data_IF_341048851437
#
_entry.id   IF_341048851437
#
_cell.length_a   1.000
_cell.length_b   1.000
_cell.length_c   1.000
_cell.angle_alpha   90.00
_cell.angle_beta   90.00
_cell.angle_gamma   90.00
#
_symmetry.space_group_name_H-M   'P 1'
#
loop_
_entity.id
_entity.type
_entity.pdbx_description
1 polymer ?
#
# COMPACT_ATOMS: atom_id res chain seq x y z
N UNK A 1 -22.46 -1.92 20.41
CA UNK A 1 -21.99 -2.11 19.14
C UNK A 1 -20.63 -1.18 18.66
N UNK A 2 -19.93 -1.38 18.07
CA UNK A 2 -18.53 -1.80 17.84
C UNK A 2 -18.88 0.04 17.20
N UNK A 3 -17.70 0.64 17.83
CA UNK A 3 -17.70 2.28 17.40
C UNK A 3 -17.21 2.37 16.21
N UNK A 4 -17.90 3.23 15.29
CA UNK A 4 -17.46 3.45 13.93
C UNK A 4 -15.97 3.56 13.50
N UNK A 5 -15.19 4.52 14.28
CA UNK A 5 -13.81 4.74 13.92
C UNK A 5 -13.15 3.47 13.38
N UNK A 6 -13.35 2.21 14.82
CA UNK A 6 -12.19 1.51 14.25
C UNK A 6 -12.27 0.56 13.22
N UNK A 7 -14.07 0.33 13.41
CA UNK A 7 -14.70 -0.74 11.57
C UNK A 7 -14.02 0.10 10.23
N UNK A 8 -14.53 1.68 10.68
CA UNK A 8 -14.33 2.28 9.38
C UNK A 8 -12.69 2.42 9.07
N UNK A 9 -11.90 2.57 9.99
CA UNK A 9 -10.38 2.32 9.97
C UNK A 9 -10.15 1.07 9.32
N UNK A 10 -10.21 -0.18 9.72
CA UNK A 10 -10.03 -1.64 9.01
C UNK A 10 -10.54 -1.58 7.86
N UNK A 11 -11.65 -1.30 7.66
CA UNK A 11 -11.98 -1.21 6.23
C UNK A 11 -11.51 -0.45 4.97
N UNK A 12 -11.42 0.43 5.91
CA UNK A 12 -10.16 1.23 4.63
C UNK A 12 -8.90 1.31 4.60
N UNK A 13 -8.24 0.65 5.37
CA UNK A 13 -6.88 -0.58 5.46
C UNK A 13 -6.74 -1.94 4.88
N UNK A 14 -8.11 -2.36 4.52
CA UNK A 14 -8.54 -3.52 3.58
C UNK A 14 -7.96 -2.81 2.28
N UNK A 15 -9.04 -1.76 2.17
CA UNK A 15 -8.86 -1.44 0.87
C UNK A 15 -7.43 -0.66 0.22
N UNK A 16 -6.80 -0.23 1.05
CA UNK A 16 -5.32 0.28 0.77
C UNK A 16 -4.74 -1.01 0.54
N UNK A 17 -5.09 -2.02 1.32
CA UNK A 17 -4.20 -3.19 1.24
C UNK A 17 -4.08 -4.16 0.16
N UNK A 18 -5.01 -3.79 -1.00
CA UNK A 18 -5.98 -4.25 -1.79
C UNK A 18 -4.99 -3.84 -2.60
N UNK A 19 -5.50 -2.25 -3.00
CA UNK A 19 -4.96 -1.60 -4.03
C UNK A 19 -3.47 -1.13 -4.01
N UNK A 20 -2.17 -1.55 -2.95
CA UNK A 20 -1.63 -2.28 -2.82
C UNK A 20 -0.57 -3.67 -3.74
N UNK A 21 -1.69 -4.48 -3.23
CA UNK A 21 -1.13 -5.55 -4.07
C UNK A 21 -1.49 -5.86 -5.29
N UNK A 22 -2.94 -4.83 -6.02
CA UNK A 22 -3.45 -4.96 -7.59
C UNK A 22 -1.73 -3.95 -8.05
N UNK A 23 -1.10 -3.17 -7.09
CA UNK A 23 -0.30 -2.61 -7.83
C UNK A 23 1.13 -3.29 -7.89
N UNK A 24 1.89 -4.01 -7.03
CA UNK A 24 2.60 -5.37 -7.23
C UNK A 24 2.40 -6.12 -8.10
N UNK A 25 0.82 -6.87 -8.68
CA UNK A 25 0.59 -7.22 -9.66
C UNK A 25 0.82 -6.71 -11.28
N UNK A 26 0.54 -5.52 -10.97
CA UNK A 26 0.44 -5.12 -12.31
C UNK A 26 1.79 -4.48 -12.87
N UNK A 27 2.52 -4.21 -11.81
CA UNK A 27 4.59 -4.25 -12.14
C UNK A 27 4.72 -5.74 -12.50
N UNK A 28 4.53 -6.73 -11.82
CA UNK A 28 5.05 -8.06 -12.24
C UNK A 28 4.21 -8.36 -13.54
N UNK A 29 3.07 -8.01 -13.71
CA UNK A 29 2.43 -7.98 -15.15
C UNK A 29 3.28 -7.40 -16.17
N UNK A 30 3.87 -6.17 -16.17
CA UNK A 30 4.84 -5.59 -17.00
C UNK A 30 6.40 -5.56 -17.10
N UNK A 31 6.68 -6.55 -15.97
CA UNK A 31 8.20 -7.34 -16.05
C UNK A 31 8.04 -8.67 -16.87
N UNK A 32 6.79 -9.20 -16.55
CA UNK A 32 6.50 -10.71 -17.59
C UNK A 32 6.50 -10.22 -19.20
N UNK A 33 6.09 -9.02 -19.57
CA UNK A 33 5.68 -8.30 -21.06
C UNK A 33 7.33 -8.26 -21.47
N UNK A 34 7.70 -7.51 -20.58
CA UNK A 34 9.54 -7.17 -20.94
C UNK A 34 10.13 -8.08 -21.34
N UNK A 35 10.23 -8.98 -20.33
CA UNK A 35 10.84 -10.42 -20.45
C UNK A 35 10.69 -11.39 -21.44
N UNK A 36 9.66 -11.16 -22.60
CA UNK A 36 9.37 -11.24 -23.48
C UNK A 36 10.59 -11.36 -24.27
N UNK A 37 11.19 -12.60 -25.77
CA UNK A 37 12.57 -12.65 -26.21
C UNK A 37 12.02 -11.30 -27.15
N UNK A 38 10.85 -10.77 -27.48
CA UNK A 38 10.64 -9.93 -28.63
C UNK A 38 10.81 -8.05 -28.31
N UNK A 39 11.24 -7.90 -26.98
CA UNK A 39 12.01 -6.64 -26.74
C UNK A 39 13.50 -6.84 -26.56
N UNK A 40 13.95 -5.81 -27.78
CA UNK A 40 15.46 -6.00 -27.51
C UNK A 40 16.04 -4.91 -28.24
N UNK A 41 17.02 -4.40 -27.74
CA UNK A 41 18.16 -3.08 -28.28
C UNK A 41 17.90 -1.83 -27.23
N UNK A 42 18.75 -0.46 -27.93
CA UNK A 42 18.96 0.46 -26.64
C UNK A 42 17.91 0.56 -26.23
N UNK A 43 17.05 0.84 -26.68
CA UNK A 43 15.75 1.72 -26.61
C UNK A 43 14.94 1.03 -25.83
N UNK A 44 14.92 -0.72 -25.87
CA UNK A 44 14.70 -1.65 -24.91
C UNK A 44 15.16 -1.57 -23.60
N UNK A 45 16.21 -1.55 -23.38
CA UNK A 45 17.29 -1.36 -22.12
C UNK A 45 17.08 -0.23 -21.85
N UNK A 46 16.91 0.83 -22.09
CA UNK A 46 16.75 2.39 -21.30
C UNK A 46 15.36 2.47 -20.81
N UNK A 47 14.35 1.71 -21.35
CA UNK A 47 12.93 1.93 -20.95
C UNK A 47 12.69 0.43 -19.81
N UNK A 48 13.47 -0.48 -19.92
CA UNK A 48 13.52 -1.19 -18.79
C UNK A 48 14.34 -0.99 -17.95
N UNK A 49 14.97 -0.28 -17.82
CA UNK A 49 16.15 0.73 -16.59
C UNK A 49 15.41 1.75 -15.69
N UNK A 50 14.63 2.45 -16.56
CA UNK A 50 13.84 3.18 -15.86
C UNK A 50 12.61 3.16 -15.58
N UNK A 51 11.80 1.86 -16.19
CA UNK A 51 10.54 1.26 -15.34
C UNK A 51 11.00 0.65 -13.89
N UNK A 52 12.23 -0.41 -14.02
CA UNK A 52 12.77 -1.07 -12.98
C UNK A 52 13.04 0.25 -11.56
N UNK A 53 13.52 1.25 -11.80
CA UNK A 53 13.71 2.89 -10.97
C UNK A 53 12.09 2.71 -10.16
N UNK A 54 11.41 3.22 -11.20
CA UNK A 54 9.70 3.55 -10.97
C UNK A 54 9.61 2.30 -9.62
N UNK A 55 9.10 1.07 -10.38
CA UNK A 55 9.01 -0.19 -10.11
C UNK A 55 9.45 -0.25 -8.78
N UNK A 56 10.92 -0.01 -8.19
CA UNK A 56 11.77 -0.48 -7.09
C UNK A 56 10.92 0.77 -6.20
N UNK A 57 10.93 2.29 -6.68
CA UNK A 57 10.50 2.91 -5.53
C UNK A 57 9.11 2.78 -5.11
N UNK A 58 7.87 2.12 -6.31
CA UNK A 58 6.96 1.85 -5.68
C UNK A 58 7.13 0.66 -4.66
N UNK A 59 7.46 -0.61 -5.08
CA UNK A 59 7.57 -1.41 -4.00
C UNK A 59 7.94 -0.80 -2.87
N UNK A 60 9.45 0.13 -2.87
CA UNK A 60 10.01 0.60 -1.49
C UNK A 60 9.03 1.45 -0.68
N UNK A 61 7.60 1.83 -1.27
CA UNK A 61 6.81 2.59 -0.69
C UNK A 61 5.46 2.18 -0.41
N UNK A 62 5.26 1.00 -0.76
CA UNK A 62 4.41 -0.13 -0.63
C UNK A 62 4.55 -1.33 0.51
N UNK A 63 5.84 -1.63 0.72
CA UNK A 63 6.04 -1.95 1.83
C UNK A 63 6.42 -1.57 3.11
N UNK A 64 7.23 -1.80 3.88
CA UNK A 64 7.37 -1.32 5.42
C UNK A 64 6.64 0.04 5.63
N UNK A 65 6.93 1.21 4.95
CA UNK A 65 6.09 2.64 5.22
C UNK A 65 4.91 2.13 5.07
N UNK A 66 4.25 1.29 4.55
CA UNK A 66 2.45 1.36 4.59
C UNK A 66 2.22 0.82 5.11
N UNK A 67 2.83 -0.21 5.84
CA UNK A 67 2.37 -1.19 6.89
C UNK A 67 2.54 -0.05 8.34
N UNK A 68 3.68 0.37 8.56
CA UNK A 68 3.54 1.68 9.29
C UNK A 68 2.81 2.42 9.26
N UNK A 69 2.27 3.45 8.71
CA UNK A 69 1.14 3.99 8.36
C UNK A 69 -0.62 3.27 8.77
N UNK A 70 -0.72 1.89 8.19
CA UNK A 70 -1.77 1.71 8.88
C UNK A 70 -1.67 1.34 10.14
N UNK A 71 -0.79 0.59 10.89
CA UNK A 71 -0.66 0.34 12.09
C UNK A 71 -1.01 1.24 12.83
N UNK A 72 -0.21 2.80 12.53
CA UNK A 72 -0.32 4.43 13.16
C UNK A 72 -1.96 4.19 12.93
N UNK A 73 -2.68 4.63 11.77
CA UNK A 73 -3.87 4.48 12.11
C UNK A 73 -4.93 3.62 13.01
N UNK A 74 -4.34 2.26 12.84
CA UNK A 74 -5.41 1.71 13.60
C UNK A 74 -4.81 1.70 15.19
N UNK A 75 -3.67 2.10 15.52
CA UNK A 75 -3.64 2.53 16.85
C UNK A 75 -4.24 3.86 17.24
N UNK A 76 -4.16 4.77 16.90
CA UNK A 76 -5.01 6.25 16.47
C UNK A 76 -6.48 5.89 16.36
N UNK A 77 -7.04 5.05 15.41
CA UNK A 77 -8.43 4.87 16.12
C UNK A 77 -8.75 4.02 17.32
N UNK A 78 -8.03 2.87 17.80
CA UNK A 78 -8.52 2.58 19.18
C UNK A 78 -8.02 3.50 20.67
N UNK A 79 -7.16 4.22 20.28
CA UNK A 79 -7.07 5.76 21.30
C UNK A 79 -8.38 6.21 21.13
N UNK A 80 -8.53 6.89 20.06
CA UNK A 80 -9.80 7.79 19.76
C UNK A 80 -11.12 6.72 20.57
N UNK A 81 -10.90 5.53 20.51
CA UNK A 81 -12.55 4.31 20.77
C UNK A 81 -12.31 4.27 22.41
N UNK A 82 -11.20 4.67 23.21
CA UNK A 82 -11.18 4.39 24.58
C UNK A 82 -11.41 6.04 25.12
N UNK A 83 -10.82 7.31 24.70
CA UNK A 83 -11.11 8.58 24.83
C UNK A 83 -12.90 8.57 24.67
N UNK A 84 -13.59 8.09 23.87
CA UNK A 84 -14.63 8.15 23.66
C UNK A 84 -15.37 7.72 24.49
N UNK A 85 -14.91 6.11 25.24
CA UNK A 85 -15.84 5.67 25.66
C UNK A 85 -15.57 5.65 26.99
N UNK A 86 -14.42 6.87 27.81
CA UNK A 86 -14.44 7.46 28.87
C UNK A 86 -13.98 8.69 29.35
N UNK A 87 -15.16 9.78 28.93
CA UNK A 87 -15.01 10.81 28.83
C UNK A 87 -15.27 11.13 30.33
N UNK A 88 -13.64 12.54 31.08
CA UNK A 88 -13.90 12.07 32.56
C UNK A 88 -14.61 12.82 33.15
N UNK A 89 -14.39 12.93 34.19
CA UNK A 89 -15.75 13.25 35.66
C UNK A 89 -15.85 14.59 34.97
N UNK A 90 -17.12 15.32 34.96
CA UNK A 90 -17.14 16.56 34.91
C UNK A 90 -17.47 17.24 36.06
#
# INVERSE_FOLDING_TARGET
MPIPFVQECNESMSIVSGAATDIEEAIQAVRNLVGAETWTGPKATAWETDFDGFATDATNSLGTPLDEAMQTARSNAARWQAESANPGPN
#
